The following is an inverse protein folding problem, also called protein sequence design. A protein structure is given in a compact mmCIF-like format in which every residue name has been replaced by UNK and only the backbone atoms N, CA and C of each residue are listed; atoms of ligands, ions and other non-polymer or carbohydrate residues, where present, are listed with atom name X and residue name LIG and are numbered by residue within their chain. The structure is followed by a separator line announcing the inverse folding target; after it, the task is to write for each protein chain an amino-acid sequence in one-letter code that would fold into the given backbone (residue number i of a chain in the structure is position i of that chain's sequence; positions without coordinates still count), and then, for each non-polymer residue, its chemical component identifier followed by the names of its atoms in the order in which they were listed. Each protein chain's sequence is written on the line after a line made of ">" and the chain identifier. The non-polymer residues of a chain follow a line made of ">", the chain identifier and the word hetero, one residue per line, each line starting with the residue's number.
data_IF_044138174474
#
_entry.id   IF_044138174474
#
_cell.length_a   1.000
_cell.length_b   1.000
_cell.length_c   1.000
_cell.angle_alpha   90.00
_cell.angle_beta   90.00
_cell.angle_gamma   90.00
#
_symmetry.space_group_name_H-M   'P 1'
#
loop_
_entity.id
_entity.type
_entity.pdbx_description
1 polymer ?
#
# COMPACT_ATOMS: atom_id res chain seq x y z
N UNK A 1 21.53 -0.78 -4.48
CA UNK A 1 22.24 -0.35 -3.07
C UNK A 1 21.72 0.83 -2.68
N UNK A 2 20.64 1.29 -1.95
CA UNK A 2 19.94 2.30 -1.53
C UNK A 2 20.46 2.19 -0.32
N UNK A 3 21.94 2.96 -0.13
CA UNK A 3 22.33 3.30 1.21
C UNK A 3 21.30 4.00 1.65
N UNK A 4 20.95 3.36 3.25
CA UNK A 4 20.60 4.36 4.39
C UNK A 4 20.38 5.56 4.54
N UNK A 5 19.47 6.51 4.32
CA UNK A 5 19.67 7.76 4.50
C UNK A 5 20.17 8.25 5.46
N UNK A 6 20.71 9.40 5.80
CA UNK A 6 20.81 9.73 7.12
C UNK A 6 19.86 10.89 7.72
N UNK A 7 19.30 10.54 8.62
CA UNK A 7 18.20 11.68 9.73
C UNK A 7 19.33 12.94 9.71
N UNK A 8 19.24 13.41 9.20
CA UNK A 8 19.86 15.25 10.32
C UNK A 8 18.85 15.26 11.69
N UNK A 9 19.64 14.55 12.50
CA UNK A 9 19.69 14.93 13.83
C UNK A 9 19.51 16.53 14.20
N UNK A 10 18.54 16.77 14.66
CA UNK A 10 17.90 18.26 15.29
C UNK A 10 19.08 18.52 16.49
N UNK A 11 19.66 17.51 16.73
CA UNK A 11 20.84 17.61 17.67
C UNK A 11 22.50 17.28 16.86
N UNK A 12 22.91 17.89 16.85
CA UNK A 12 24.04 17.58 16.29
C UNK A 12 24.97 16.32 17.42
N UNK A 13 24.98 16.70 19.04
CA UNK A 13 25.47 15.80 19.91
C UNK A 13 25.05 14.50 19.93
N UNK A 14 24.37 13.37 18.86
CA UNK A 14 23.76 12.64 19.22
C UNK A 14 24.36 11.88 17.65
N UNK A 15 25.23 12.42 16.76
CA UNK A 15 25.68 11.63 15.67
C UNK A 15 24.20 11.36 14.72
N UNK A 16 24.63 10.39 13.82
CA UNK A 16 24.43 10.37 12.86
C UNK A 16 23.17 8.98 12.81
N UNK A 17 22.06 9.25 13.30
CA UNK A 17 20.88 8.30 13.93
C UNK A 17 20.40 7.39 12.45
N UNK A 18 20.28 6.17 12.32
CA UNK A 18 20.30 5.46 11.86
C UNK A 18 18.74 5.57 11.08
N UNK A 19 18.73 6.20 9.91
CA UNK A 19 16.99 6.55 9.00
C UNK A 19 16.42 5.17 9.13
N UNK A 20 15.00 4.71 8.99
CA UNK A 20 14.47 4.04 8.45
C UNK A 20 14.15 4.04 7.32
N UNK A 21 14.74 3.41 6.00
CA UNK A 21 14.90 3.39 4.24
C UNK A 21 12.87 3.27 4.10
N UNK A 22 12.49 4.17 3.52
CA UNK A 22 10.82 4.36 3.43
C UNK A 22 11.32 2.81 2.27
N UNK A 23 10.53 2.22 2.36
CA UNK A 23 10.42 1.29 1.12
C UNK A 23 9.83 1.79 -0.24
N UNK A 24 10.83 1.90 -0.96
CA UNK A 24 10.00 2.83 -2.10
C UNK A 24 9.88 2.10 -3.46
N UNK A 25 9.85 0.20 -3.26
CA UNK A 25 9.72 -0.72 -4.73
C UNK A 25 8.54 -0.22 -5.36
N UNK A 26 7.48 0.38 -4.91
CA UNK A 26 6.43 0.77 -5.87
C UNK A 26 7.20 1.51 -7.08
N UNK A 27 8.25 2.25 -6.75
CA UNK A 27 8.16 3.23 -7.79
C UNK A 27 9.26 2.17 -8.94
N UNK A 28 9.88 0.82 -8.84
CA UNK A 28 10.45 -0.27 -9.34
C UNK A 28 9.38 -1.48 -10.12
N UNK A 29 8.26 -1.16 -9.78
CA UNK A 29 7.04 -2.06 -10.60
C UNK A 29 7.22 -2.50 -12.10
N UNK A 30 7.25 -1.42 -12.21
CA UNK A 30 7.70 -1.96 -14.13
C UNK A 30 8.67 -2.68 -14.53
N UNK A 31 10.04 -2.47 -13.49
CA UNK A 31 11.53 -2.86 -13.87
C UNK A 31 11.42 -4.44 -13.34
N UNK A 32 10.12 -4.72 -12.25
CA UNK A 32 9.95 -6.00 -11.54
C UNK A 32 8.92 -7.03 -12.89
N UNK A 33 8.54 -6.00 -13.05
CA UNK A 33 7.43 -6.92 -14.46
C UNK A 33 8.28 -7.00 -15.40
N UNK A 34 9.18 -6.35 -16.06
CA UNK A 34 9.66 -6.75 -17.22
C UNK A 34 10.88 -7.77 -16.97
N UNK A 35 11.66 -7.64 -15.43
CA UNK A 35 12.13 -8.57 -15.07
C UNK A 35 11.65 -10.16 -15.18
N UNK A 36 10.30 -10.41 -14.57
CA UNK A 36 9.85 -11.44 -14.65
C UNK A 36 9.26 -11.69 -16.11
N UNK A 37 9.13 -10.98 -16.77
CA UNK A 37 8.77 -11.60 -18.10
C UNK A 37 10.17 -12.29 -19.40
N UNK A 38 11.45 -11.84 -18.02
CA UNK A 38 12.65 -12.18 -18.59
C UNK A 38 12.93 -13.51 -17.72
N UNK A 39 12.17 -13.30 -17.06
CA UNK A 39 12.55 -15.17 -15.76
C UNK A 39 11.34 -15.83 -16.51
N UNK A 40 10.10 -15.58 -17.10
CA UNK A 40 9.06 -16.45 -17.86
C UNK A 40 9.81 -17.10 -18.95
N UNK A 41 10.47 -15.92 -20.10
CA UNK A 41 11.40 -17.02 -21.51
C UNK A 41 12.46 -17.90 -20.99
N UNK A 42 12.73 -17.61 -19.59
CA UNK A 42 14.16 -18.19 -19.26
C UNK A 42 13.53 -19.98 -18.69
N UNK A 43 12.60 -19.82 -18.19
CA UNK A 43 12.01 -21.22 -17.47
C UNK A 43 11.70 -21.53 -18.95
N UNK A 44 10.96 -21.01 -19.76
CA UNK A 44 10.65 -21.55 -21.12
C UNK A 44 11.87 -22.35 -21.76
N UNK A 45 12.62 -21.35 -21.94
CA UNK A 45 13.87 -22.16 -22.73
C UNK A 45 14.55 -23.87 -21.68
N UNK A 46 14.63 -23.27 -20.30
CA UNK A 46 15.01 -24.45 -19.79
C UNK A 46 13.87 -25.78 -19.72
N UNK A 47 12.64 -25.39 -19.70
CA UNK A 47 11.38 -26.90 -19.65
C UNK A 47 12.01 -27.35 -21.11
N UNK A 48 12.33 -26.07 -22.15
CA UNK A 48 12.54 -26.98 -23.76
C UNK A 48 13.53 -27.95 -23.75
N UNK A 49 14.79 -26.85 -23.28
CA UNK A 49 16.42 -28.03 -22.89
C UNK A 49 15.87 -29.36 -22.08
N UNK A 50 15.22 -29.47 -21.07
CA UNK A 50 14.37 -31.00 -20.63
C UNK A 50 13.83 -31.62 -21.38
N UNK A 51 12.90 -31.13 -22.27
CA UNK A 51 11.97 -31.92 -23.20
C UNK A 51 12.84 -32.60 -24.16
N UNK A 52 14.04 -31.49 -24.90
CA UNK A 52 15.11 -32.20 -25.70
C UNK A 52 15.69 -32.99 -25.22
N UNK A 53 16.40 -32.79 -23.79
CA UNK A 53 17.02 -34.30 -22.68
C UNK A 53 16.15 -35.50 -23.21
N UNK A 54 14.69 -35.85 -22.96
CA UNK A 54 14.52 -36.87 -23.18
C UNK A 54 13.84 -37.03 -24.39
N UNK A 55 14.07 -36.41 -25.70
CA UNK A 55 14.06 -36.45 -27.08
C UNK A 55 12.52 -35.87 -27.25
N UNK A 56 11.99 -34.98 -26.61
CA UNK A 56 10.21 -34.86 -26.68
C UNK A 56 10.42 -33.06 -26.73
N UNK A 57 9.21 -33.62 -27.60
CA UNK A 57 9.11 -32.07 -28.36
C UNK A 57 8.03 -31.28 -27.21
N UNK A 58 8.19 -29.96 -26.06
CA UNK A 58 7.60 -29.26 -25.55
C UNK A 58 6.16 -29.39 -25.89
N UNK A 59 6.15 -29.18 -27.25
CA UNK A 59 4.16 -28.85 -27.79
C UNK A 59 3.50 -30.31 -27.63
N UNK A 60 4.32 -31.41 -27.31
CA UNK A 60 3.32 -32.86 -27.12
C UNK A 60 3.07 -32.72 -25.26
N UNK A 61 1.91 -33.31 -24.88
CA UNK A 61 1.81 -33.87 -23.75
C UNK A 61 2.92 -34.01 -22.86
N UNK A 62 3.44 -35.25 -23.75
CA UNK A 62 4.82 -36.41 -22.89
C UNK A 62 6.17 -35.15 -22.63
N UNK A 63 6.28 -34.11 -23.65
CA UNK A 63 7.24 -33.58 -23.60
C UNK A 63 6.99 -31.77 -22.43
N UNK A 64 5.75 -31.62 -22.04
CA UNK A 64 5.13 -30.83 -21.69
C UNK A 64 5.34 -31.69 -20.02
N UNK A 65 5.25 -32.63 -19.69
CA UNK A 65 5.33 -33.24 -18.92
C UNK A 65 6.99 -33.51 -18.29
N UNK A 66 7.94 -33.68 -19.28
CA UNK A 66 9.15 -33.88 -19.46
C UNK A 66 9.72 -32.52 -19.32
N UNK A 67 9.29 -31.64 -19.13
CA UNK A 67 9.82 -29.80 -18.96
C UNK A 67 9.24 -29.39 -17.38
N UNK A 68 8.06 -29.99 -17.22
CA UNK A 68 7.38 -29.09 -16.29
C UNK A 68 8.11 -29.38 -14.95
N UNK A 69 9.04 -30.43 -13.79
CA UNK A 69 9.59 -30.29 -12.93
C UNK A 69 10.36 -29.00 -12.58
N UNK A 70 11.19 -28.17 -14.15
CA UNK A 70 11.67 -27.02 -14.32
C UNK A 70 10.77 -25.39 -13.30
N UNK A 71 8.77 -25.75 -13.48
CA UNK A 71 8.18 -24.89 -12.97
C UNK A 71 8.41 -24.55 -11.21
N UNK A 72 8.92 -25.89 -10.47
CA UNK A 72 9.15 -25.83 -9.39
C UNK A 72 10.28 -24.75 -8.88
N UNK A 73 11.00 -24.34 -9.96
CA UNK A 73 11.59 -23.61 -9.67
C UNK A 73 11.16 -21.97 -9.28
N UNK A 74 9.75 -21.85 -9.45
CA UNK A 74 9.09 -20.91 -9.12
C UNK A 74 8.37 -20.52 -7.78
N UNK A 75 8.12 -22.20 -7.11
CA UNK A 75 8.03 -22.03 -5.57
C UNK A 75 9.11 -21.42 -4.87
N UNK A 76 10.69 -21.57 -5.10
CA UNK A 76 11.47 -21.27 -4.03
C UNK A 76 10.96 -19.89 -4.11
N UNK A 77 11.27 -18.72 -4.75
CA UNK A 77 10.79 -17.24 -3.96
C UNK A 77 9.40 -17.35 -3.75
N UNK A 78 8.34 -17.96 -3.62
CA UNK A 78 6.90 -17.98 -3.07
C UNK A 78 6.95 -18.61 -1.64
N UNK A 79 7.56 -19.76 -1.47
CA UNK A 79 7.65 -20.06 -0.15
C UNK A 79 8.91 -19.10 0.77
N UNK A 80 10.36 -19.19 0.00
CA UNK A 80 11.32 -18.19 0.50
C UNK A 80 11.07 -16.93 0.97
N UNK A 81 10.06 -16.00 0.46
CA UNK A 81 9.76 -15.23 0.67
C UNK A 81 8.40 -15.01 1.49
N UNK A 82 7.54 -15.49 1.71
CA UNK A 82 5.77 -15.55 1.84
C UNK A 82 5.90 -14.99 2.94
N UNK A 83 6.76 -15.14 4.36
CA UNK A 83 6.82 -14.51 5.59
C UNK A 83 7.01 -12.97 5.40
N UNK A 84 7.94 -12.72 4.68
CA UNK A 84 8.55 -11.90 4.80
C UNK A 84 7.41 -11.12 3.17
N UNK A 85 7.02 -10.77 2.32
CA UNK A 85 6.08 -10.60 1.83
C UNK A 85 4.38 -10.50 2.01
N UNK A 86 3.80 -11.37 3.20
CA UNK A 86 2.79 -11.43 3.52
C UNK A 86 2.30 -9.88 4.20
N UNK A 87 1.39 -9.66 3.74
CA UNK A 87 0.97 -8.23 4.69
C UNK A 87 -0.79 -8.36 5.13
N UNK A 88 -0.65 -9.50 5.34
CA UNK A 88 -1.86 -10.10 6.02
C UNK A 88 -2.45 -9.60 7.24
N UNK A 89 -1.49 -9.27 8.26
CA UNK A 89 -1.46 -8.73 9.49
C UNK A 89 -1.25 -7.40 9.39
N UNK A 90 -0.80 -6.75 8.64
CA UNK A 90 -0.25 -5.33 8.97
C UNK A 90 -1.69 -4.26 8.90
N UNK A 91 -1.68 -3.84 10.29
CA UNK A 91 -2.96 -3.13 10.46
C UNK A 91 -2.15 -1.74 10.60
N UNK A 92 -1.05 -1.61 10.90
CA UNK A 92 -0.98 -0.29 11.31
C UNK A 92 -0.86 0.87 10.80
N UNK A 93 -1.20 0.81 9.15
CA UNK A 93 -1.53 2.09 8.67
C UNK A 93 -3.31 2.49 8.85
N UNK A 94 -3.96 1.69 8.76
CA UNK A 94 -5.29 1.38 9.46
C UNK A 94 -5.43 2.07 10.70
N UNK A 95 -5.38 1.35 11.92
CA UNK A 95 -5.40 1.76 13.22
C UNK A 95 -4.87 3.39 13.56
N UNK A 96 -3.68 3.41 12.39
CA UNK A 96 -3.67 5.15 12.32
C UNK A 96 -4.34 5.85 12.09
N UNK A 97 -4.81 5.27 10.75
CA UNK A 97 -6.19 6.74 10.46
C UNK A 97 -7.14 6.61 10.80
N UNK A 98 -7.33 5.30 11.59
CA UNK A 98 -8.51 5.42 12.76
C UNK A 98 -8.48 6.46 13.97
N UNK A 99 -7.38 6.43 14.97
CA UNK A 99 -6.97 6.99 15.70
C UNK A 99 -7.02 8.68 15.46
N UNK A 100 -6.29 8.70 13.97
CA UNK A 100 -6.30 10.43 13.50
C UNK A 100 -7.91 10.66 13.41
N UNK A 101 -8.93 10.03 12.89
CA UNK A 101 -9.63 10.34 13.01
C UNK A 101 -10.82 10.41 13.44
N UNK A 102 -10.40 9.82 14.58
CA UNK A 102 -11.62 9.46 15.96
C UNK A 102 -10.75 10.84 16.75
N UNK A 103 -9.74 11.16 16.62
CA UNK A 103 -8.99 12.59 17.58
C UNK A 103 -10.00 13.87 17.06
N UNK A 104 -10.23 13.98 15.60
CA UNK A 104 -11.10 15.02 15.07
C UNK A 104 -12.39 15.53 15.42
N UNK A 105 -12.72 17.06 15.76
CA UNK A 105 -14.16 17.32 16.62
C UNK A 105 -15.20 16.89 15.54
N UNK A 106 -16.30 16.33 15.35
CA UNK A 106 -17.47 16.34 14.65
C UNK A 106 -17.23 17.78 13.57
N UNK A 107 -17.45 16.89 12.20
CA UNK A 107 -17.24 18.21 11.34
C UNK A 107 -16.00 18.87 10.98
N UNK A 108 -15.07 18.46 11.67
CA UNK A 108 -13.63 18.78 11.97
C UNK A 108 -13.04 18.84 10.25
N UNK A 109 -11.60 19.51 10.58
CA UNK A 109 -11.12 19.83 9.06
C UNK A 109 -9.84 19.03 9.11
N UNK A 110 -9.14 17.67 8.68
CA UNK A 110 -7.99 17.25 8.88
C UNK A 110 -7.03 17.81 7.89
N UNK A 111 -5.81 18.47 8.26
CA UNK A 111 -5.36 18.85 7.36
C UNK A 111 -3.83 17.95 7.52
N UNK A 112 -3.71 17.36 5.88
CA UNK A 112 -2.91 16.18 6.22
C UNK A 112 -1.75 17.08 4.87
N UNK A 113 -0.45 16.50 4.97
CA UNK A 113 1.05 16.70 3.91
C UNK A 113 1.36 16.08 3.35
N UNK A 114 1.16 14.16 2.97
CA UNK A 114 1.85 14.01 2.06
C UNK A 114 0.73 12.31 1.64
N UNK A 115 1.07 11.86 1.13
CA UNK A 115 0.27 10.70 0.47
C UNK A 115 0.18 9.81 1.88
N UNK A 116 1.10 9.02 3.12
CA UNK A 116 1.13 8.11 3.76
C UNK A 116 0.22 7.98 5.14
N UNK A 117 -0.23 9.75 4.99
CA UNK A 117 -1.06 10.10 6.02
C UNK A 117 -2.45 10.38 5.33
N UNK A 118 -2.46 10.87 4.00
CA UNK A 118 -3.97 11.21 3.51
C UNK A 118 -4.24 9.41 2.60
N UNK A 119 -3.61 8.65 1.95
CA UNK A 119 -4.33 7.17 1.51
C UNK A 119 -4.71 6.58 2.73
N UNK A 120 -4.37 6.12 3.87
CA UNK A 120 -4.99 5.79 4.82
C UNK A 120 -6.37 6.01 5.13
N UNK A 121 -6.54 7.48 5.15
CA UNK A 121 -7.63 8.08 6.03
C UNK A 121 -8.87 8.22 4.84
N UNK A 122 -8.23 8.24 3.44
CA UNK A 122 -9.34 8.07 2.60
C UNK A 122 -10.02 6.82 2.59
N UNK A 123 -8.84 5.61 2.67
CA UNK A 123 -9.62 4.46 3.04
C UNK A 123 -10.60 4.07 3.88
N UNK A 124 -10.37 4.48 5.19
CA UNK A 124 -10.68 4.60 6.33
C UNK A 124 -12.72 5.28 5.96
N UNK A 125 -12.11 6.51 5.63
CA UNK A 125 -13.85 7.10 4.87
C UNK A 125 -14.30 6.18 4.11
N UNK A 126 -14.16 5.93 3.03
CA UNK A 126 -14.52 5.35 1.28
C UNK A 126 -14.94 3.49 1.88
N UNK A 127 -13.87 3.29 2.58
CA UNK A 127 -14.07 1.67 2.08
C UNK A 127 -14.59 1.38 3.94
N UNK A 128 -14.43 2.25 4.86
CA UNK A 128 -14.33 1.38 5.84
C UNK A 128 -16.11 2.48 6.72
N UNK A 129 -16.19 3.31 6.11
CA UNK A 129 -16.93 4.42 6.35
C UNK A 129 -16.95 4.97 8.19
N UNK A 130 -15.18 5.26 8.48
CA UNK A 130 -15.53 5.82 9.13
C UNK A 130 -15.37 7.36 9.59
N UNK A 131 -15.69 7.80 10.64
CA UNK A 131 -15.68 9.60 10.60
C UNK A 131 -16.06 10.22 9.25
N UNK A 132 -16.41 10.02 7.81
CA UNK A 132 -17.03 10.54 6.66
C UNK A 132 -17.33 12.04 7.54
N UNK A 133 -17.50 12.54 8.62
CA UNK A 133 -18.39 13.84 8.44
C UNK A 133 -16.93 15.08 8.35
N UNK A 134 -15.85 14.02 9.07
CA UNK A 134 -14.27 15.00 9.02
C UNK A 134 -13.98 15.17 7.54
N UNK A 135 -13.48 16.54 7.34
CA UNK A 135 -13.00 16.75 5.97
C UNK A 135 -11.51 16.28 5.79
N UNK A 136 -10.66 15.71 5.12
CA UNK A 136 -9.56 15.47 4.59
C UNK A 136 -8.77 16.82 3.58
N UNK A 137 -8.12 17.45 4.11
CA UNK A 137 -7.69 18.49 3.14
C UNK A 137 -6.26 18.20 2.77
N UNK A 138 -5.89 17.52 1.70
CA UNK A 138 -3.85 17.48 1.21
C UNK A 138 -3.44 18.69 1.11
N UNK A 139 -2.68 19.15 1.33
CA UNK A 139 -2.04 20.14 1.20
C UNK A 139 -1.22 20.50 -0.17
N UNK A 140 -0.86 19.42 -0.86
CA UNK A 140 -0.26 19.08 -1.86
C UNK A 140 -0.58 19.26 -2.94
N UNK A 141 -2.29 18.99 -2.76
CA UNK A 141 -3.44 18.98 -3.51
C UNK A 141 -4.62 19.89 -3.83
N UNK A 142 -4.56 20.50 -2.47
CA UNK A 142 -4.82 22.54 -2.41
C UNK A 142 -4.57 23.00 -3.49
N UNK A 143 -3.24 22.85 -4.04
CA UNK A 143 -2.78 23.81 -5.16
C UNK A 143 -3.67 23.37 -6.42
N UNK A 144 -4.12 22.33 -6.53
CA UNK A 144 -4.99 22.14 -7.86
C UNK A 144 -6.30 22.15 -7.39
N UNK A 145 -7.02 22.80 -9.02
CA UNK A 145 -8.36 23.52 -8.92
C UNK A 145 -9.32 22.14 -8.53
N UNK A 146 -8.68 20.83 -9.24
CA UNK A 146 -10.12 19.83 -9.30
C UNK A 146 -10.28 18.97 -7.99
N UNK A 147 -8.63 19.56 -6.74
CA UNK A 147 -9.05 18.71 -5.92
C UNK A 147 -10.15 19.81 -5.04
N UNK A 148 -9.88 21.26 -5.13
CA UNK A 148 -10.76 22.26 -4.00
C UNK A 148 -12.05 22.03 -4.87
N UNK A 149 -12.09 21.83 -6.31
CA UNK A 149 -14.04 21.45 -6.86
C UNK A 149 -14.37 19.71 -6.08
N UNK A 150 -13.89 19.09 -5.44
CA UNK A 150 -13.77 18.08 -5.09
C UNK A 150 -14.22 18.73 -3.98
N UNK A 151 -13.63 19.06 -2.29
CA UNK A 151 -14.21 19.18 -1.49
C UNK A 151 -15.51 20.05 -1.16
N UNK A 152 -15.61 21.22 -2.55
CA UNK A 152 -16.76 22.12 -2.49
C UNK A 152 -17.65 21.62 -2.77
N UNK A 153 -17.62 20.47 -3.01
CA UNK A 153 -18.94 19.38 -3.68
C UNK A 153 -19.21 18.41 -2.79
N UNK A 154 -18.14 18.53 -1.52
CA UNK A 154 -18.34 17.05 -0.41
C UNK A 154 -19.88 17.59 0.32
N UNK A 155 -20.73 16.68 0.37
CA UNK A 155 -21.64 16.14 1.30
C UNK A 155 -21.19 15.40 2.49
N UNK A 156 -20.85 16.03 3.43
CA UNK A 156 -21.07 15.46 5.15
C UNK A 156 -22.14 15.03 5.31
N UNK A 157 -22.08 13.60 5.88
CA UNK A 157 -23.26 12.84 6.28
C UNK A 157 -23.43 13.67 7.69
N UNK A 158 -24.82 12.82 8.15
CA UNK A 158 -25.08 12.89 9.76
C UNK A 158 -24.08 12.51 10.79
N UNK A 159 -23.34 13.45 11.90
CA UNK A 159 -22.39 12.69 12.36
C UNK A 159 -22.83 11.22 13.54
N UNK A 160 -21.82 10.27 13.04
CA UNK A 160 -22.39 9.56 13.65
C UNK A 160 -21.70 8.61 14.52
N UNK A 161 -21.70 9.00 16.13
CA UNK A 161 -21.24 8.71 17.46
C UNK A 161 -20.64 6.80 17.52
N UNK A 162 -20.85 6.22 16.59
CA UNK A 162 -20.82 4.69 16.81
C UNK A 162 -18.98 4.45 15.95
N UNK A 163 -18.78 5.31 14.90
CA UNK A 163 -17.59 5.34 14.25
C UNK A 163 -16.55 6.49 14.94
N UNK A 164 -16.93 7.01 16.33
CA UNK A 164 -15.89 8.02 16.79
C UNK A 164 -15.85 7.72 18.27
N UNK A 165 -14.73 8.41 18.66
CA UNK A 165 -14.10 7.81 20.20
C UNK A 165 -15.57 8.41 21.23
N UNK A 166 -14.87 7.78 22.48
CA UNK A 166 -16.34 8.13 23.50
C UNK A 166 -16.61 9.44 23.58
N UNK A 167 -15.87 10.30 23.80
CA UNK A 167 -15.54 11.85 23.94
C UNK A 167 -16.72 12.87 22.87
N UNK A 168 -16.99 11.91 21.69
CA UNK A 168 -18.05 12.88 20.76
C UNK A 168 -19.41 12.03 20.50
N UNK A 169 -19.98 11.09 21.68
CA UNK A 169 -20.95 10.67 21.81
C UNK A 169 -22.38 11.52 22.23
N UNK A 170 -21.76 12.69 22.64
CA UNK A 170 -22.75 13.58 22.94
C UNK A 170 -23.45 14.24 21.55
N UNK A 171 -22.62 14.42 20.54
CA UNK A 171 -22.67 14.91 19.19
C UNK A 171 -23.37 14.14 18.29
N UNK A 172 -24.03 13.12 18.46
CA UNK A 172 -24.50 12.00 17.62
C UNK A 172 -25.98 12.58 17.07
N UNK A 173 -25.99 12.76 15.60
CA UNK A 173 -27.34 13.32 15.09
C UNK A 173 -27.08 15.07 14.55
N UNK A 174 -25.94 15.47 15.01
CA UNK A 174 -25.58 16.79 14.34
C UNK A 174 -25.95 17.03 13.45
N UNK A 175 -26.02 17.68 13.00
CA UNK A 175 -26.17 18.09 11.48
C UNK A 175 -24.95 19.11 10.86
N UNK A 176 -24.35 18.62 9.65
CA UNK A 176 -23.43 19.60 8.92
C UNK A 176 -23.49 20.91 9.19
N UNK A 177 -22.79 21.78 9.62
CA UNK A 177 -22.36 23.28 9.58
C UNK A 177 -23.09 24.12 8.12
#
# INVERSE_FOLDING_TARGET
>A
NFKYGFSYATNPALGPVPREVRERDYFFVVSFSCFGLWVAVGIGALMQAMADLTRRSLATPAGALAGAPVLGLVLIPIFGNHTTASRANETLARDFAVDMLESVAPYGILITAGDNDTFPLWYAQEVEHVRQDVTIANLSLMNTRWHLKQLARRKEPLFDATTAAAIWKDHAGEQPP
#
